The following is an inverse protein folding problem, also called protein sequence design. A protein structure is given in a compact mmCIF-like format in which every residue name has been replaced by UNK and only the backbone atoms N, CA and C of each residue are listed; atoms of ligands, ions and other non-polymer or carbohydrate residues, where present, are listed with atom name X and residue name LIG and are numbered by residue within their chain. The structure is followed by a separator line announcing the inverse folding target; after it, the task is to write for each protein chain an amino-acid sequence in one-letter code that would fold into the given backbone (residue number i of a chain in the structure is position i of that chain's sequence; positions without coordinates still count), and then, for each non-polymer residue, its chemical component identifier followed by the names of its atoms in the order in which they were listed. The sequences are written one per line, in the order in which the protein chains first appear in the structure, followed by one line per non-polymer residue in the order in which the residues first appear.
data_IF_972626229153
#
_entry.id   IF_972626229153
#
_cell.length_a   1.000
_cell.length_b   1.000
_cell.length_c   1.000
_cell.angle_alpha   90.00
_cell.angle_beta   90.00
_cell.angle_gamma   90.00
#
_symmetry.space_group_name_H-M   'P 1'
#
loop_
_entity.id
_entity.type
_entity.pdbx_description
1 polymer ?
#
# COMPACT_ATOMS: atom_id res chain seq x y z
N UNK A 1 12.57 -8.70 -18.13
CA UNK A 1 12.05 -7.00 -18.32
C UNK A 1 11.59 -7.15 -16.60
N UNK A 2 11.38 -6.32 -16.22
CA UNK A 2 10.83 -5.79 -14.65
C UNK A 2 8.84 -5.76 -14.90
N UNK A 3 8.39 -6.38 -14.21
CA UNK A 3 6.63 -6.24 -14.13
C UNK A 3 6.72 -4.55 -13.80
N UNK A 4 5.59 -3.93 -14.37
CA UNK A 4 5.34 -2.72 -13.94
C UNK A 4 4.77 -3.15 -12.79
N UNK A 5 4.30 -1.41 -12.11
CA UNK A 5 3.84 -1.46 -10.29
C UNK A 5 3.36 -0.06 -10.39
N UNK A 6 2.09 -0.28 -10.21
CA UNK A 6 1.34 0.97 -9.17
C UNK A 6 1.50 0.77 -8.03
N UNK A 7 1.84 2.42 -7.04
CA UNK A 7 1.81 2.42 -5.91
C UNK A 7 1.10 3.46 -5.55
N UNK A 8 0.02 2.96 -4.49
CA UNK A 8 -0.73 4.03 -4.25
C UNK A 8 -0.17 4.60 -2.74
N UNK A 9 0.44 5.60 -2.48
CA UNK A 9 0.88 5.88 -0.68
C UNK A 9 -0.34 6.91 -0.44
N UNK A 10 -0.78 5.87 1.36
CA UNK A 10 -1.40 7.06 1.58
C UNK A 10 -0.96 7.87 2.52
N UNK A 11 -0.21 7.57 3.37
CA UNK A 11 0.40 8.41 3.82
C UNK A 11 2.15 8.18 4.09
N UNK A 12 3.38 9.17 4.65
CA UNK A 12 3.06 10.65 5.17
C UNK A 12 2.51 11.39 4.36
N UNK A 13 3.14 11.44 2.86
CA UNK A 13 2.66 11.99 1.48
C UNK A 13 2.06 10.97 0.75
N UNK A 14 0.45 11.76 -0.13
CA UNK A 14 -0.01 11.18 -0.56
C UNK A 14 0.34 11.51 -2.08
N UNK A 15 0.81 9.87 -2.75
CA UNK A 15 1.32 9.84 -4.09
C UNK A 15 0.89 8.72 -4.61
N UNK A 16 0.19 8.75 -5.91
CA UNK A 16 0.00 7.78 -6.80
C UNK A 16 0.92 7.75 -8.22
N UNK A 17 1.76 6.54 -7.88
CA UNK A 17 2.75 6.43 -8.82
C UNK A 17 3.13 5.11 -9.74
N UNK A 18 2.83 5.20 -11.12
CA UNK A 18 3.16 4.34 -11.66
C UNK A 18 4.66 3.83 -12.67
N UNK A 19 4.77 3.22 -12.32
CA UNK A 19 6.43 2.32 -13.28
C UNK A 19 6.05 1.22 -14.35
N UNK A 20 6.33 2.23 -15.46
CA UNK A 20 6.48 1.43 -16.95
C UNK A 20 7.70 1.74 -17.64
N UNK A 21 7.61 -0.05 -18.34
CA UNK A 21 8.61 -0.19 -19.47
C UNK A 21 8.70 0.88 -20.47
N UNK A 22 9.62 2.01 -20.70
CA UNK A 22 9.72 2.61 -22.14
C UNK A 22 11.02 1.94 -22.86
N UNK A 23 10.55 2.64 -24.41
CA UNK A 23 11.97 2.07 -25.12
C UNK A 23 13.26 3.51 -24.44
N UNK A 24 14.29 3.08 -24.46
CA UNK A 24 15.59 4.11 -24.25
C UNK A 24 15.67 5.03 -25.65
N UNK A 25 15.65 6.00 -25.28
CA UNK A 25 15.76 6.72 -26.66
C UNK A 25 17.63 6.72 -26.76
N UNK A 26 17.59 6.65 -28.08
CA UNK A 26 18.93 6.15 -28.70
C UNK A 26 19.22 5.64 -30.07
N UNK A 27 20.81 6.21 -30.85
CA UNK A 27 20.75 5.72 -31.92
C UNK A 27 21.29 4.70 -32.39
N UNK A 28 21.53 3.52 -31.55
CA UNK A 28 21.66 2.34 -31.61
C UNK A 28 20.30 1.34 -32.04
N UNK A 29 20.91 0.61 -33.10
CA UNK A 29 19.59 -0.24 -34.05
C UNK A 29 19.00 -1.42 -32.51
N UNK A 30 19.95 -1.40 -31.34
CA UNK A 30 19.37 -2.44 -30.36
C UNK A 30 18.19 -1.93 -29.51
N UNK A 31 17.01 -2.09 -29.70
CA UNK A 31 15.73 -2.24 -28.65
C UNK A 31 16.03 -2.30 -27.42
N UNK A 32 16.22 -1.30 -26.62
CA UNK A 32 16.47 -1.54 -25.06
C UNK A 32 15.69 -0.71 -24.54
N UNK A 33 14.44 -1.53 -23.46
CA UNK A 33 13.81 -1.12 -22.39
C UNK A 33 14.90 -0.14 -20.86
N UNK A 34 13.69 0.80 -20.95
CA UNK A 34 14.35 1.69 -19.21
C UNK A 34 13.05 1.57 -18.52
N UNK A 35 13.18 1.73 -17.01
CA UNK A 35 11.70 2.48 -15.95
C UNK A 35 11.49 3.95 -16.45
N UNK A 36 10.27 4.21 -16.35
CA UNK A 36 9.60 5.22 -16.40
C UNK A 36 9.00 5.15 -15.18
N UNK A 37 8.78 6.30 -14.09
CA UNK A 37 7.95 6.63 -13.34
C UNK A 37 7.19 7.94 -13.45
N UNK A 38 5.60 7.50 -13.46
CA UNK A 38 5.03 8.82 -13.58
C UNK A 38 4.24 8.95 -12.16
N UNK A 39 4.58 10.23 -11.37
CA UNK A 39 3.86 9.94 -10.00
C UNK A 39 2.80 10.88 -10.51
N UNK A 40 1.50 11.34 -9.63
CA UNK A 40 0.72 11.89 -9.55
C UNK A 40 0.46 12.57 -7.93
N UNK A 41 1.53 13.72 -7.18
CA UNK A 41 1.38 14.00 -5.92
C UNK A 41 0.27 14.74 -5.62
N UNK A 42 -0.71 14.61 -4.76
CA UNK A 42 -1.50 15.64 -4.69
C UNK A 42 -1.06 16.86 -3.37
N UNK A 43 -1.57 17.70 -3.88
CA UNK A 43 -0.91 19.05 -3.53
C UNK A 43 -0.19 20.05 -4.00
N UNK A 44 0.38 19.27 -5.10
CA UNK A 44 1.44 20.49 -6.37
C UNK A 44 0.66 20.88 -7.70
N UNK A 45 -0.29 22.05 -7.37
CA UNK A 45 -0.42 22.47 -8.65
C UNK A 45 0.23 23.73 -8.79
N UNK A 46 1.90 23.21 -9.47
CA UNK A 46 2.82 24.52 -9.73
C UNK A 46 3.35 25.33 -9.33
N UNK A 47 4.23 25.48 -9.65
CA UNK A 47 5.18 26.18 -8.48
C UNK A 47 4.40 27.85 -8.17
N UNK A 48 4.34 27.63 -6.12
CA UNK A 48 3.69 28.85 -6.08
C UNK A 48 2.49 28.22 -5.12
N UNK A 49 1.68 27.56 -5.86
CA UNK A 49 0.20 27.54 -4.92
C UNK A 49 0.34 26.45 -3.43
N UNK A 50 0.15 26.95 -2.13
CA UNK A 50 -0.44 26.44 -1.02
C UNK A 50 -1.06 25.12 -1.47
N UNK A 51 -0.61 23.97 -0.72
CA UNK A 51 -1.00 22.41 -0.86
C UNK A 51 -2.37 22.90 -0.19
N UNK A 52 -3.37 22.33 -0.47
CA UNK A 52 -4.83 22.49 -0.04
C UNK A 52 -4.61 21.60 1.88
N UNK A 53 -4.92 22.25 2.44
CA UNK A 53 -5.25 21.39 4.12
C UNK A 53 -5.81 19.99 3.82
N UNK A 54 -5.00 19.26 4.15
CA UNK A 54 -5.41 17.98 4.23
C UNK A 54 -6.33 18.25 5.58
N UNK A 55 -7.34 17.45 5.30
CA UNK A 55 -8.62 17.08 6.06
C UNK A 55 -8.22 15.79 6.87
N UNK A 56 -8.14 15.72 8.15
CA UNK A 56 -8.01 14.62 8.80
C UNK A 56 -9.21 13.76 9.20
N UNK A 57 -9.00 12.78 8.88
CA UNK A 57 -10.00 11.34 8.84
C UNK A 57 -11.24 11.76 9.46
N UNK A 58 -11.40 12.23 10.54
CA UNK A 58 -12.44 12.23 11.30
C UNK A 58 -13.54 13.93 11.00
N UNK A 59 -12.95 14.21 10.34
CA UNK A 59 -13.37 15.98 10.24
C UNK A 59 -14.54 15.03 8.83
N UNK A 60 -13.86 14.35 7.97
CA UNK A 60 -14.90 13.56 7.00
C UNK A 60 -15.87 12.84 7.46
N UNK A 61 -15.53 11.99 8.23
CA UNK A 61 -16.28 11.00 8.88
C UNK A 61 -17.70 11.25 9.47
N UNK A 62 -17.19 12.57 10.51
CA UNK A 62 -18.36 13.31 10.92
C UNK A 62 -19.02 13.98 10.10
N UNK A 63 -18.76 14.56 8.42
CA UNK A 63 -19.50 15.51 8.37
C UNK A 63 -20.63 14.25 7.44
N UNK A 64 -19.79 13.46 6.81
CA UNK A 64 -20.64 12.45 6.36
C UNK A 64 -21.69 11.35 7.39
N UNK A 65 -21.59 11.06 8.55
CA UNK A 65 -22.35 10.96 9.29
C UNK A 65 -23.53 11.38 9.57
N UNK A 66 -23.77 13.10 9.78
CA UNK A 66 -24.53 14.39 9.76
C UNK A 66 -25.55 14.05 8.53
N UNK A 67 -24.78 13.92 7.53
CA UNK A 67 -25.28 13.88 5.98
C UNK A 67 -26.39 12.41 5.89
N UNK A 68 -25.91 11.32 6.82
CA UNK A 68 -26.33 10.32 6.50
C UNK A 68 -25.82 9.38 5.17
N UNK A 69 -24.23 10.06 5.29
CA UNK A 69 -23.57 8.69 4.06
C UNK A 69 -22.97 8.14 4.67
N UNK A 70 -23.45 6.46 4.71
CA UNK A 70 -22.80 5.17 5.43
C UNK A 70 -21.57 5.01 4.27
N UNK A 71 -21.17 5.33 3.25
CA UNK A 71 -20.22 4.75 1.93
C UNK A 71 -18.90 4.67 3.07
N UNK A 72 -18.26 5.45 4.03
CA UNK A 72 -17.41 5.61 4.57
C UNK A 72 -17.53 4.85 5.38
N UNK A 73 -18.42 4.04 5.98
CA UNK A 73 -18.85 3.00 7.15
C UNK A 73 -18.82 1.50 7.09
N UNK A 74 -17.69 0.51 7.94
CA UNK A 74 -18.04 -0.23 8.07
C UNK A 74 -19.50 -0.83 8.27
N UNK A 75 -19.74 -1.62 7.24
CA UNK A 75 -21.36 -2.60 7.42
C UNK A 75 -20.82 -3.85 8.69
N UNK A 76 -22.36 -3.96 8.90
CA UNK A 76 -22.40 -5.09 10.22
C UNK A 76 -22.07 -6.50 9.37
N UNK A 77 -22.54 -7.24 8.38
CA UNK A 77 -21.61 -8.34 7.87
C UNK A 77 -20.93 -7.91 7.50
N UNK A 78 -19.74 -7.07 6.89
CA UNK A 78 -18.43 -7.03 6.43
C UNK A 78 -17.76 -6.76 7.67
N UNK A 79 -17.80 -6.54 8.70
CA UNK A 79 -17.41 -6.86 10.50
C UNK A 79 -17.24 -7.90 10.76
N UNK A 80 -18.60 -8.40 10.70
CA UNK A 80 -18.96 -10.14 11.01
C UNK A 80 -18.13 -11.34 10.26
N UNK A 81 -17.57 -10.90 8.87
CA UNK A 81 -16.54 -11.82 8.00
C UNK A 81 -15.61 -11.62 8.21
N UNK A 82 -15.27 -10.29 9.12
CA UNK A 82 -13.57 -9.94 8.92
C UNK A 82 -13.31 -10.67 10.55
N UNK A 83 -14.29 -10.61 11.17
CA UNK A 83 -13.90 -11.23 12.73
C UNK A 83 -13.98 -12.30 12.68
N UNK A 84 -15.02 -13.36 11.53
CA UNK A 84 -14.82 -14.76 11.39
C UNK A 84 -13.50 -15.22 10.91
N UNK A 85 -12.81 -14.73 10.19
CA UNK A 85 -11.63 -14.62 9.69
C UNK A 85 -10.63 -14.65 10.59
N UNK A 86 -10.39 -13.28 11.41
CA UNK A 86 -9.40 -13.06 12.55
C UNK A 86 -9.88 -14.21 13.67
N UNK A 87 -10.71 -14.96 13.90
CA UNK A 87 -11.02 -15.50 15.06
C UNK A 87 -10.39 -16.80 14.54
N UNK A 88 -10.35 -17.27 13.65
CA UNK A 88 -9.91 -18.94 12.88
C UNK A 88 -8.31 -18.45 12.87
N UNK A 89 -8.37 -17.45 12.49
CA UNK A 89 -6.66 -17.36 12.58
C UNK A 89 -5.75 -17.28 14.04
N UNK A 90 -6.86 -16.75 14.72
CA UNK A 90 -6.16 -16.05 16.45
C UNK A 90 -6.44 -18.21 16.77
N UNK A 91 -7.36 -18.95 16.80
CA UNK A 91 -7.89 -19.97 17.33
C UNK A 91 -6.68 -21.06 16.86
N UNK A 92 -6.03 -20.88 15.59
CA UNK A 92 -5.13 -21.72 15.40
C UNK A 92 -3.88 -21.62 15.63
N UNK A 93 -3.52 -20.54 15.86
CA UNK A 93 -2.21 -20.01 16.82
C UNK A 93 -2.33 -20.35 18.03
N UNK A 94 -3.29 -20.22 18.71
CA UNK A 94 -3.63 -20.83 19.82
C UNK A 94 -3.61 -22.37 20.41
N UNK A 95 -4.01 -22.99 19.33
CA UNK A 95 -4.19 -24.49 19.15
C UNK A 95 -2.21 -25.02 18.70
N UNK A 96 -1.86 -24.38 17.95
CA UNK A 96 -0.61 -24.67 17.35
C UNK A 96 0.58 -24.07 18.17
N UNK A 97 0.29 -23.53 19.51
CA UNK A 97 1.21 -22.71 20.19
C UNK A 97 2.41 -22.10 19.82
N UNK A 98 2.32 -21.81 18.34
CA UNK A 98 3.52 -20.62 17.49
C UNK A 98 3.20 -19.71 18.13
N UNK A 99 4.59 -19.01 18.35
CA UNK A 99 5.12 -18.12 19.03
C UNK A 99 5.89 -17.37 18.12
N UNK A 100 5.25 -15.80 18.14
CA UNK A 100 5.96 -14.90 17.13
C UNK A 100 7.49 -15.08 17.35
N UNK A 101 7.68 -14.72 15.80
CA UNK A 101 9.19 -14.91 15.62
C UNK A 101 9.83 -13.48 16.43
N UNK A 102 11.22 -13.38 17.14
CA UNK A 102 11.77 -12.36 17.07
C UNK A 102 12.43 -11.73 16.07
N UNK A 103 12.43 -10.39 15.99
CA UNK A 103 13.25 -9.24 14.71
C UNK A 103 13.47 -8.12 15.74
N UNK A 104 14.69 -7.61 14.75
CA UNK A 104 15.67 -6.17 15.20
C UNK A 104 14.86 -4.97 15.77
N UNK A 105 14.54 -3.76 16.29
CA UNK A 105 13.74 -3.26 16.09
C UNK A 105 14.38 -2.14 15.07
N UNK A 106 13.27 -1.61 14.43
CA UNK A 106 13.47 -1.18 12.94
C UNK A 106 14.04 -1.69 11.52
N UNK A 107 13.72 -3.25 11.67
CA UNK A 107 13.69 -3.96 10.39
C UNK A 107 12.32 -3.82 9.93
N UNK A 108 12.08 -4.37 9.17
CA UNK A 108 10.82 -4.75 8.48
C UNK A 108 10.16 -6.49 9.10
N UNK A 109 10.86 -6.79 9.81
CA UNK A 109 10.29 -7.91 10.54
C UNK A 109 10.97 -9.38 10.07
N UNK A 110 10.70 -10.21 10.58
CA UNK A 110 11.95 -11.78 10.48
C UNK A 110 11.96 -11.96 9.16
N UNK A 111 12.72 -12.77 9.00
CA UNK A 111 13.04 -13.58 7.81
C UNK A 111 12.19 -14.49 7.32
N UNK A 112 11.48 -14.79 7.82
CA UNK A 112 10.19 -15.88 7.48
C UNK A 112 9.12 -15.05 6.58
N UNK A 113 9.23 -13.76 7.04
CA UNK A 113 7.91 -12.66 6.26
C UNK A 113 8.13 -12.50 4.80
N UNK A 114 9.59 -12.58 4.56
CA UNK A 114 10.05 -12.83 2.98
C UNK A 114 9.98 -13.96 2.59
N UNK A 115 10.57 -14.84 3.48
CA UNK A 115 9.89 -16.51 2.82
C UNK A 115 8.49 -16.55 1.79
N UNK A 116 7.56 -16.24 3.33
CA UNK A 116 5.81 -16.04 2.75
C UNK A 116 5.70 -15.66 1.58
N UNK A 117 5.86 -14.39 0.92
CA UNK A 117 6.16 -14.00 -0.17
C UNK A 117 6.88 -14.71 -1.44
N UNK A 118 8.10 -14.84 -1.12
CA UNK A 118 8.98 -15.38 -2.31
C UNK A 118 8.88 -16.80 -2.68
N UNK A 119 7.82 -17.73 -1.83
CA UNK A 119 6.59 -19.03 -2.07
C UNK A 119 6.25 -18.55 -3.62
N UNK A 120 5.40 -17.04 -3.61
CA UNK A 120 4.43 -17.23 -4.45
C UNK A 120 5.72 -16.14 -5.70
N UNK A 121 6.56 -15.94 -5.65
CA UNK A 121 7.42 -15.11 -6.64
C UNK A 121 7.45 -13.71 -6.13
N UNK A 122 7.25 -13.32 -5.36
CA UNK A 122 6.46 -11.82 -4.83
C UNK A 122 7.39 -11.46 -4.14
N UNK A 123 7.59 -10.09 -3.87
CA UNK A 123 9.09 -9.48 -2.72
C UNK A 123 8.22 -8.37 -2.22
N UNK A 124 8.13 -7.93 -0.90
CA UNK A 124 7.94 -7.10 -0.60
C UNK A 124 8.02 -5.39 -0.78
N UNK A 125 7.32 -4.44 -0.54
CA UNK A 125 7.44 -3.39 -1.20
C UNK A 125 8.12 -2.06 0.37
N UNK A 126 9.32 -3.21 0.35
CA UNK A 126 10.42 -1.76 1.50
C UNK A 126 10.67 -1.15 0.86
N UNK A 127 9.87 0.12 1.35
CA UNK A 127 10.77 1.34 0.66
C UNK A 127 12.25 1.77 1.09
N UNK A 128 13.37 1.65 -0.03
CA UNK A 128 14.43 2.49 1.12
C UNK A 128 14.25 3.94 1.04
#
# INVERSE_FOLDING_TARGET
PQANRMIIELQPEEDISLTVMNKKAGLDSQMQLQPIKMSLSWGFRGKGDTPPRRRIAYERLLLDALKGDSTLFVRRDEAEQAWKWVDEVSDAWADGGVKPQEYVAGSWGPPLADTLLARTGRTWNTSE
#
